data_IF_120271063210
#
_entry.id   IF_120271063210
#
_cell.length_a   1.000
_cell.length_b   1.000
_cell.length_c   1.000
_cell.angle_alpha   90.00
_cell.angle_beta   90.00
_cell.angle_gamma   90.00
#
_symmetry.space_group_name_H-M   'P 1'
#
loop_
_entity.id
_entity.type
_entity.pdbx_description
1 polymer ?
#
# COMPACT_ATOMS: atom_id res chain seq x y z
N UNK A 1 -12.80 14.67 -24.49
CA UNK A 1 -11.25 14.20 -23.70
C UNK A 1 -12.42 14.03 -22.58
N UNK A 2 -12.71 12.54 -22.22
CA UNK A 2 -13.05 12.27 -20.59
C UNK A 2 -12.44 12.96 -19.39
N UNK A 3 -12.88 13.21 -18.52
CA UNK A 3 -11.91 13.85 -17.21
C UNK A 3 -11.86 12.55 -16.75
N UNK A 4 -10.58 11.97 -16.61
CA UNK A 4 -10.18 10.78 -15.72
C UNK A 4 -10.44 11.50 -14.05
N UNK A 5 -11.29 11.17 -13.29
CA UNK A 5 -11.28 11.70 -12.02
C UNK A 5 -9.96 10.63 -11.18
N UNK A 6 -9.35 11.06 -10.51
CA UNK A 6 -8.44 10.59 -9.71
C UNK A 6 -8.62 10.71 -8.47
N UNK A 7 -8.38 9.52 -7.39
CA UNK A 7 -9.14 9.41 -6.15
C UNK A 7 -7.94 9.31 -5.32
N UNK A 8 -7.73 9.64 -4.08
CA UNK A 8 -7.00 9.13 -3.24
C UNK A 8 -7.05 7.55 -2.99
N UNK A 9 -5.75 6.85 -2.99
CA UNK A 9 -6.16 5.27 -2.27
C UNK A 9 -4.85 5.04 -1.40
N UNK A 10 -5.11 4.38 -0.66
CA UNK A 10 -4.08 3.69 0.28
C UNK A 10 -3.60 2.61 -0.36
N UNK A 11 -2.53 2.25 -0.60
CA UNK A 11 -2.07 0.60 -1.48
C UNK A 11 -1.07 0.02 -0.09
N UNK A 12 -1.45 -1.43 -0.47
CA UNK A 12 -0.92 -1.98 0.78
C UNK A 12 0.23 -3.91 -0.31
N UNK A 13 1.15 -3.22 0.32
CA UNK A 13 2.21 -4.47 -0.70
C UNK A 13 3.22 -4.39 0.27
N UNK A 14 4.16 -6.01 -0.58
CA UNK A 14 5.53 -6.07 -0.28
C UNK A 14 6.37 -5.45 -1.62
N UNK A 15 7.41 -5.29 -0.85
CA UNK A 15 8.56 -5.62 -1.90
C UNK A 15 9.49 -6.36 -1.89
N UNK A 16 10.41 -6.58 -3.26
CA UNK A 16 11.51 -7.53 -3.16
C UNK A 16 12.61 -7.21 -2.21
N UNK A 17 12.74 -6.70 -1.42
CA UNK A 17 13.89 -6.44 -0.04
C UNK A 17 13.41 -6.27 1.10
N UNK A 18 12.38 -6.37 2.00
CA UNK A 18 11.80 -6.75 2.84
C UNK A 18 10.59 -7.26 2.86
N UNK A 19 10.73 -8.41 4.04
CA UNK A 19 9.14 -9.11 4.64
C UNK A 19 8.44 -7.85 5.51
N UNK A 20 8.67 -6.26 5.71
CA UNK A 20 7.57 -5.21 6.20
C UNK A 20 6.98 -5.40 5.43
N UNK A 21 5.35 -5.24 5.31
CA UNK A 21 4.08 -4.68 5.23
C UNK A 21 4.57 -3.57 4.89
N UNK A 22 3.73 -2.84 3.42
CA UNK A 22 4.36 -1.48 3.37
C UNK A 22 2.61 -0.93 2.89
N UNK A 23 2.80 0.47 3.10
CA UNK A 23 1.50 1.12 2.75
C UNK A 23 2.17 2.39 2.10
N UNK A 24 1.27 2.75 0.90
CA UNK A 24 1.44 4.08 0.29
C UNK A 24 0.44 5.01 -0.29
N UNK A 25 0.06 5.75 0.18
CA UNK A 25 -1.04 6.29 -0.49
C UNK A 25 -0.62 7.56 -1.49
N UNK A 26 -1.47 7.28 -2.74
CA UNK A 26 -1.13 7.65 -4.09
C UNK A 26 -2.78 8.07 -4.46
N UNK A 27 -2.18 9.23 -5.86
CA UNK A 27 -3.83 9.51 -6.25
C UNK A 27 -3.33 8.89 -7.64
N UNK A 28 -4.31 7.82 -7.93
CA UNK A 28 -4.72 7.06 -9.29
C UNK A 28 -5.84 7.15 -10.26
N UNK A 29 -5.94 7.17 -11.11
CA UNK A 29 -7.26 6.99 -12.04
C UNK A 29 -8.06 5.94 -11.79
N UNK A 30 -9.57 5.81 -12.00
CA UNK A 30 -9.57 4.78 -12.07
C UNK A 30 -10.62 3.90 -13.28
N UNK A 31 -11.11 2.44 -13.67
CA UNK A 31 -11.80 2.87 -14.66
C UNK A 31 -13.12 2.77 -14.21
N UNK A 32 -14.35 2.75 -15.37
CA UNK A 32 -15.30 3.12 -14.87
C UNK A 32 -16.05 1.78 -13.87
N UNK A 33 -15.63 1.28 -13.80
CA UNK A 33 -15.77 -0.15 -13.01
C UNK A 33 -15.35 -0.24 -11.79
N UNK A 34 -14.71 0.98 -11.62
CA UNK A 34 -14.18 1.58 -9.76
C UNK A 34 -12.76 0.74 -9.49
N UNK A 35 -11.78 0.14 -10.96
CA UNK A 35 -10.86 -0.63 -10.49
C UNK A 35 -9.76 0.72 -10.75
N UNK A 36 -8.89 0.36 -9.39
CA UNK A 36 -7.87 1.78 -9.52
C UNK A 36 -6.58 0.74 -10.23
N UNK A 37 -6.19 1.64 -11.35
CA UNK A 37 -5.26 1.95 -12.21
C UNK A 37 -3.98 2.35 -11.70
N UNK A 38 -2.95 1.62 -11.02
CA UNK A 38 -1.49 1.45 -10.53
C UNK A 38 -0.31 1.47 -11.46
N UNK A 39 0.34 2.05 -11.54
CA UNK A 39 0.67 2.21 -12.92
C UNK A 39 2.38 0.55 -12.91
N UNK A 40 2.80 0.70 -14.10
CA UNK A 40 3.30 -0.61 -13.89
C UNK A 40 4.70 -0.53 -13.46
N UNK A 41 5.42 0.59 -13.39
CA UNK A 41 6.73 0.65 -12.63
C UNK A 41 6.23 0.88 -10.87
N UNK A 42 5.10 1.20 -10.71
CA UNK A 42 4.79 1.22 -8.83
C UNK A 42 4.57 -0.07 -8.65
N UNK A 43 4.39 -1.08 -9.71
CA UNK A 43 3.98 -2.48 -9.46
C UNK A 43 5.54 -3.34 -9.22
N UNK A 44 5.91 -2.95 -10.37
CA UNK A 44 7.56 -3.36 -10.35
C UNK A 44 8.52 -3.53 -9.15
N UNK A 45 8.58 -4.99 -9.03
CA UNK A 45 9.20 -5.80 -7.67
C UNK A 45 8.11 -5.07 -5.95
N UNK A 46 6.30 -4.96 -6.23
CA UNK A 46 6.15 -5.12 -5.32
C UNK A 46 4.65 -6.08 -5.63
N UNK A 47 4.64 -6.91 -4.97
CA UNK A 47 3.69 -7.59 -4.47
C UNK A 47 2.13 -6.77 -3.97
N UNK A 48 1.59 -6.53 -5.02
CA UNK A 48 0.22 -5.69 -4.37
C UNK A 48 -0.91 -6.46 -3.29
N UNK A 49 -0.67 -6.29 -2.15
CA UNK A 49 -1.66 -7.25 -1.62
C UNK A 49 -3.36 -6.53 -1.35
N UNK A 50 -3.14 -5.03 -1.36
CA UNK A 50 -4.98 -4.52 -0.91
C UNK A 50 -4.57 -3.11 -1.30
N UNK A 51 -5.85 -2.60 -1.92
CA UNK A 51 -5.90 -1.04 -2.47
C UNK A 51 -7.02 -0.83 -1.98
N UNK A 52 -7.30 0.30 -0.97
CA UNK A 52 -8.27 0.88 -0.50
C UNK A 52 -8.73 2.21 -0.80
N UNK A 53 -9.61 2.73 -0.92
CA UNK A 53 -10.36 4.13 -1.22
C UNK A 53 -10.06 5.45 -0.37
N UNK A 54 -9.45 6.37 -0.22
CA UNK A 54 -9.03 7.46 0.70
C UNK A 54 -7.52 6.96 1.24
N UNK A 55 -6.90 8.06 2.11
CA UNK A 55 -5.78 8.00 3.24
C UNK A 55 -6.35 6.84 4.40
N UNK A 56 -5.74 6.26 4.61
CA UNK A 56 -6.07 5.01 5.91
C UNK A 56 -5.05 5.66 6.95
N UNK A 57 -5.30 5.51 8.01
CA UNK A 57 -4.58 5.80 9.24
C UNK A 57 -3.93 4.12 9.81
N UNK A 58 -2.85 3.83 9.51
CA UNK A 58 -2.70 2.41 9.93
C UNK A 58 -2.68 2.16 11.31
N UNK A 59 -3.46 1.77 12.03
CA UNK A 59 -3.23 2.00 13.74
C UNK A 59 -1.86 0.23 13.90
N UNK A 60 -1.85 -0.51 13.45
CA UNK A 60 -0.90 -1.81 13.83
C UNK A 60 -0.50 -2.47 12.35
N UNK A 61 0.27 -3.43 12.51
CA UNK A 61 1.59 -3.92 11.34
C UNK A 61 2.00 -5.79 12.04
N UNK A 62 1.95 -6.44 11.18
CA UNK A 62 2.64 -7.30 11.52
C UNK A 62 4.16 -7.07 12.24
N UNK A 63 3.94 -7.88 13.20
CA UNK A 63 5.39 -7.77 14.12
C UNK A 63 5.59 -6.62 15.10
N UNK A 64 4.89 -6.24 15.45
CA UNK A 64 5.06 -4.83 16.56
C UNK A 64 4.98 -5.73 17.45
N UNK A 65 4.83 -6.75 17.80
CA UNK A 65 4.54 -7.17 19.14
C UNK A 65 6.30 -7.98 19.17
N UNK A 66 7.18 -8.03 18.55
CA UNK A 66 8.56 -7.90 18.86
C UNK A 66 9.32 -6.83 19.19
N UNK A 67 8.89 -6.98 20.87
CA UNK A 67 9.32 -6.54 21.84
C UNK A 67 10.76 -6.17 21.84
N UNK A 68 11.97 -5.32 21.84
CA UNK A 68 13.14 -5.23 22.06
C UNK A 68 13.47 -6.64 23.03
N UNK A 69 14.18 -7.59 22.38
CA UNK A 69 14.43 -8.70 23.56
C UNK A 69 15.48 -7.85 24.29
N UNK A 70 14.68 -7.53 25.38
CA UNK A 70 15.54 -6.94 26.63
C UNK A 70 16.73 -7.80 26.79
N UNK A 71 17.67 -7.44 26.86
CA UNK A 71 19.03 -8.29 27.38
C UNK A 71 19.30 -8.86 28.36
N UNK A 72 18.93 -10.04 27.65
CA UNK A 72 19.25 -11.42 28.73
C UNK A 72 20.40 -10.80 30.02
N UNK A 73 20.27 -10.28 31.07
CA UNK A 73 21.02 -9.87 32.00
C UNK A 73 21.09 -11.25 33.14
#
# INVERSE_FOLDING_TARGET
MKRQDNKVVTVFYYDNRSLVLKHRVMHYPYTANGKVMIPTEFKKYRAILAVYEGDLTVLNKVGERILPMEDAA
#
